data_IF_432122799771
#
_entry.id   IF_432122799771
#
_cell.length_a   1.000
_cell.length_b   1.000
_cell.length_c   1.000
_cell.angle_alpha   90.00
_cell.angle_beta   90.00
_cell.angle_gamma   90.00
#
_symmetry.space_group_name_H-M   'P 1'
#
loop_
_entity.id
_entity.type
_entity.pdbx_description
1 polymer ?
#
# COMPACT_ATOMS: atom_id res chain seq x y z
N UNK A 1 14.42 -19.96 21.08
CA UNK A 1 12.99 -19.84 19.95
C UNK A 1 13.43 -18.65 19.09
N UNK A 2 12.89 -18.56 17.66
CA UNK A 2 12.86 -18.42 16.80
C UNK A 2 12.24 -16.57 16.95
N UNK A 3 12.58 -15.63 16.27
CA UNK A 3 11.84 -14.27 16.74
C UNK A 3 10.56 -14.41 15.90
N UNK A 4 9.48 -14.00 16.53
CA UNK A 4 8.27 -13.79 16.17
C UNK A 4 7.90 -13.24 15.08
N UNK A 5 7.52 -13.35 13.73
CA UNK A 5 7.03 -12.36 12.66
C UNK A 5 6.26 -12.05 12.87
N UNK A 6 5.83 -10.43 12.90
CA UNK A 6 4.38 -9.61 12.94
C UNK A 6 4.31 -9.76 11.58
N UNK A 7 3.07 -10.22 10.63
CA UNK A 7 2.52 -9.70 9.08
C UNK A 7 0.97 -8.63 9.67
N UNK A 8 1.14 -7.79 9.09
CA UNK A 8 0.54 -6.59 9.38
C UNK A 8 -0.27 -6.39 7.76
N UNK A 9 -1.37 -6.42 7.88
CA UNK A 9 -1.87 -6.02 6.72
C UNK A 9 -3.24 -4.46 6.55
N UNK A 10 -3.06 -3.99 6.27
CA UNK A 10 -3.32 -1.90 6.30
C UNK A 10 -4.54 -1.94 5.65
N UNK A 11 -5.70 -1.58 6.28
CA UNK A 11 -6.66 -0.89 5.41
C UNK A 11 -6.22 -0.09 4.35
N UNK A 12 -7.59 0.02 3.33
CA UNK A 12 -7.42 1.15 2.51
C UNK A 12 -8.07 2.39 2.55
N UNK A 13 -9.19 2.47 4.02
CA UNK A 13 -9.35 3.33 4.60
C UNK A 13 -8.06 4.31 5.20
N UNK A 14 -7.46 3.34 5.83
CA UNK A 14 -6.46 3.90 6.77
C UNK A 14 -5.19 4.79 5.47
N UNK A 15 -5.30 4.62 4.90
CA UNK A 15 -3.98 4.42 3.66
C UNK A 15 -4.47 5.88 2.72
N UNK A 16 -5.64 6.49 2.93
CA UNK A 16 -6.19 7.36 2.07
C UNK A 16 -6.71 8.43 3.12
N UNK A 17 -6.52 8.16 4.74
CA UNK A 17 -6.73 9.21 5.47
C UNK A 17 -5.06 9.30 6.00
N UNK A 18 -4.25 10.60 5.71
CA UNK A 18 -3.28 10.63 6.33
C UNK A 18 -3.21 10.81 7.61
N UNK A 19 -3.84 10.96 8.53
CA UNK A 19 -4.04 11.20 10.16
C UNK A 19 -3.49 9.94 10.67
N UNK A 20 -4.39 9.16 10.27
CA UNK A 20 -4.83 7.72 10.48
C UNK A 20 -3.53 6.85 9.96
N UNK A 21 -2.96 7.01 8.35
CA UNK A 21 -1.75 6.51 8.19
C UNK A 21 -0.36 6.86 8.99
N UNK A 22 -0.15 7.98 9.32
CA UNK A 22 0.41 8.68 10.21
C UNK A 22 0.83 7.61 11.68
N UNK A 23 -0.37 7.75 12.32
CA UNK A 23 -0.74 7.01 13.26
C UNK A 23 -0.41 5.58 13.66
N UNK A 24 -0.98 5.04 12.23
CA UNK A 24 -0.54 3.52 12.46
C UNK A 24 0.87 3.47 12.09
N UNK A 25 1.62 4.19 11.00
CA UNK A 25 2.61 3.54 10.73
C UNK A 25 3.88 3.67 12.25
N UNK A 26 3.36 5.13 13.10
CA UNK A 26 3.83 4.92 14.40
C UNK A 26 3.97 4.21 14.98
N UNK A 27 3.16 3.33 15.08
CA UNK A 27 2.48 1.96 16.04
C UNK A 27 3.51 0.86 15.31
N UNK A 28 3.14 0.71 14.02
CA UNK A 28 4.35 -0.23 13.48
C UNK A 28 5.52 0.47 13.23
N UNK A 29 6.05 1.13 13.38
CA UNK A 29 7.64 1.40 13.69
C UNK A 29 8.48 1.00 14.80
N UNK A 30 7.12 1.06 16.12
CA UNK A 30 7.80 0.74 17.53
C UNK A 30 7.81 -0.60 17.77
N UNK A 31 6.75 -1.48 16.87
CA UNK A 31 7.58 -3.48 16.98
C UNK A 31 8.90 -3.48 16.81
N UNK A 32 9.17 -4.20 17.76
CA UNK A 32 11.02 -4.33 17.64
C UNK A 32 11.28 -5.55 16.86
N UNK A 33 9.98 -6.88 17.23
CA UNK A 33 10.48 -7.83 16.18
C UNK A 33 10.39 -7.74 14.72
N UNK A 34 11.39 -8.79 14.34
CA UNK A 34 10.55 -8.92 12.25
C UNK A 34 9.63 -8.51 11.79
N UNK A 35 9.17 -7.77 10.94
CA UNK A 35 7.99 -7.26 10.66
C UNK A 35 7.70 -7.05 8.95
N UNK A 36 6.65 -6.87 8.55
CA UNK A 36 5.74 -6.91 7.11
C UNK A 36 4.74 -6.33 7.13
N UNK A 37 4.80 -5.34 6.24
CA UNK A 37 3.73 -4.28 6.20
C UNK A 37 3.05 -5.16 4.84
N UNK A 38 1.89 -5.08 4.30
CA UNK A 38 1.21 -5.21 3.23
C UNK A 38 0.03 -4.23 3.47
N UNK A 39 -0.03 -3.68 1.96
CA UNK A 39 -0.87 -2.53 1.99
C UNK A 39 -1.28 -2.64 0.72
N UNK A 40 -2.67 -1.92 0.77
CA UNK A 40 -3.36 -2.09 -0.66
C UNK A 40 -3.31 -0.67 -1.34
N UNK A 41 -4.11 -0.30 -2.63
CA UNK A 41 -4.17 0.71 -3.22
C UNK A 41 -5.75 1.41 -3.98
N UNK A 42 -6.43 0.38 -3.79
CA UNK A 42 -8.11 0.24 -4.41
C UNK A 42 -8.47 1.41 -5.22
N UNK A 43 -8.84 2.38 -3.83
CA UNK A 43 -9.15 3.90 -4.41
C UNK A 43 -8.48 4.51 -5.06
N UNK A 44 -6.93 4.87 -4.65
CA UNK A 44 -6.19 5.59 -5.68
C UNK A 44 -5.77 5.23 -6.81
N UNK A 45 -5.60 3.80 -6.84
CA UNK A 45 -6.06 2.97 -8.19
C UNK A 45 -7.06 3.58 -9.09
N UNK A 46 -8.02 3.55 -8.55
CA UNK A 46 -9.14 4.49 -9.39
C UNK A 46 -9.45 5.55 -9.87
N UNK A 47 -8.71 6.01 -8.62
CA UNK A 47 -8.32 7.93 -8.60
C UNK A 47 -7.35 8.44 -9.72
N UNK A 48 -6.18 7.82 -10.14
CA UNK A 48 -5.43 7.38 -10.98
C UNK A 48 -5.89 6.66 -12.23
N UNK A 49 -6.69 5.89 -12.41
CA UNK A 49 -7.12 5.85 -13.45
C UNK A 49 -7.85 6.04 -14.34
N UNK A 50 -8.96 7.04 -13.67
CA UNK A 50 -9.46 8.27 -14.30
C UNK A 50 -9.07 9.53 -14.70
N UNK A 51 -7.93 9.83 -14.33
CA UNK A 51 -7.41 10.85 -14.61
C UNK A 51 -6.42 10.63 -15.80
N UNK A 52 -5.95 9.37 -16.01
CA UNK A 52 -5.60 8.45 -17.00
C UNK A 52 -6.90 8.03 -18.23
N UNK A 53 -7.92 8.82 -17.84
CA UNK A 53 -8.91 7.89 -18.57
C UNK A 53 -9.10 6.38 -18.84
N UNK A 54 -8.67 5.51 -17.76
CA UNK A 54 -8.48 4.38 -17.79
C UNK A 54 -10.08 3.81 -16.38
N UNK A 55 -11.27 3.84 -16.89
CA UNK A 55 -12.57 3.33 -16.05
C UNK A 55 -12.47 2.27 -15.27
N UNK A 56 -12.16 2.28 -14.02
CA UNK A 56 -12.62 1.27 -13.03
C UNK A 56 -14.14 0.22 -13.16
N UNK A 57 -13.58 -0.90 -13.54
CA UNK A 57 -14.69 -2.52 -14.07
C UNK A 57 -15.07 -3.12 -12.77
N UNK A 58 -15.89 -3.11 -12.35
CA UNK A 58 -15.95 -4.40 -11.19
C UNK A 58 -16.92 -5.40 -11.44
N UNK A 59 -16.50 -6.79 -10.70
CA UNK A 59 -17.49 -7.83 -11.32
C UNK A 59 -17.14 -8.59 -10.06
N UNK A 60 -18.40 -9.06 -9.45
CA UNK A 60 -18.38 -9.88 -8.00
C UNK A 60 -17.28 -9.38 -7.09
N UNK A 61 -17.24 -7.77 -6.55
CA UNK A 61 -16.60 -7.69 -6.14
C UNK A 61 -14.87 -7.39 -6.14
N UNK A 62 -14.48 -7.79 -8.01
CA UNK A 62 -13.21 -7.72 -7.83
C UNK A 62 -12.90 -6.57 -8.95
N UNK A 63 -11.73 -5.84 -9.34
CA UNK A 63 -11.85 -5.00 -10.68
C UNK A 63 -11.45 -6.45 -11.56
N UNK A 64 -11.96 -5.97 -12.70
CA UNK A 64 -11.59 -6.37 -14.42
C UNK A 64 -10.53 -5.65 -14.40
N UNK A 65 -9.00 -6.11 -15.03
CA UNK A 65 -7.82 -5.58 -15.27
C UNK A 65 -7.69 -5.96 -16.27
N UNK A 66 -7.57 -5.51 -17.32
CA UNK A 66 -7.13 -5.43 -18.64
C UNK A 66 -5.90 -5.01 -18.43
N UNK A 67 -4.72 -4.57 -19.57
CA UNK A 67 -3.39 -4.17 -19.81
C UNK A 67 -3.60 -2.82 -19.02
N UNK A 68 -4.32 -2.07 -19.48
CA UNK A 68 -3.95 -0.12 -19.06
C UNK A 68 -4.27 -0.13 -17.85
N UNK A 69 -5.48 -0.98 -17.06
CA UNK A 69 -5.81 -1.20 -15.63
C UNK A 69 -4.81 -1.79 -15.05
N UNK A 70 -3.73 -2.98 -15.55
CA UNK A 70 -2.92 -3.34 -14.69
C UNK A 70 -1.57 -2.45 -14.50
N UNK A 71 -1.30 -1.64 -15.84
CA UNK A 71 -0.20 -0.75 -15.47
C UNK A 71 -0.48 0.25 -14.88
N UNK A 72 -1.22 0.71 -14.35
CA UNK A 72 -2.42 1.28 -13.67
C UNK A 72 -2.23 1.27 -11.67
N UNK A 73 -2.30 -0.26 -11.89
CA UNK A 73 -2.34 -0.67 -10.47
C UNK A 73 -1.22 -0.70 -9.92
N UNK A 74 0.10 -1.22 -11.35
CA UNK A 74 1.16 -1.24 -10.83
C UNK A 74 1.67 -0.28 -10.26
N UNK A 75 1.62 0.55 -11.06
CA UNK A 75 2.42 2.41 -10.79
C UNK A 75 1.71 2.73 -10.04
N UNK A 76 0.54 2.44 -8.84
CA UNK A 76 -0.20 3.10 -7.72
C UNK A 76 0.19 1.73 -6.90
N UNK A 77 0.47 0.71 -7.00
CA UNK A 77 0.86 -0.11 -5.97
C UNK A 77 1.94 0.17 -5.37
N UNK A 78 2.84 -0.64 -6.82
CA UNK A 78 4.53 -0.75 -6.36
C UNK A 78 5.15 0.79 -6.21
N UNK A 79 4.49 1.58 -7.08
CA UNK A 79 5.36 2.83 -7.13
C UNK A 79 4.61 3.88 -5.63
N UNK A 80 3.23 4.88 -6.62
CA UNK A 80 2.65 6.09 -5.94
C UNK A 80 2.70 5.38 -4.12
N UNK A 81 1.72 4.16 -3.76
CA UNK A 81 1.36 4.21 -2.55
C UNK A 81 2.77 3.45 -1.67
N UNK A 82 3.03 2.45 -1.89
CA UNK A 82 4.19 1.42 -1.57
C UNK A 82 5.77 2.48 -1.17
N UNK A 83 5.94 3.96 -2.08
CA UNK A 83 7.09 4.28 -1.96
C UNK A 83 6.79 5.49 -1.12
N UNK A 84 5.58 6.19 -0.87
CA UNK A 84 5.16 7.21 -0.05
C UNK A 84 5.11 6.35 1.64
N UNK A 85 4.38 5.30 1.85
CA UNK A 85 4.76 4.19 2.97
C UNK A 85 6.29 3.87 3.37
N UNK A 86 6.84 3.73 2.64
CA UNK A 86 8.25 3.18 3.08
C UNK A 86 8.65 4.55 3.14
N UNK A 87 8.69 5.58 2.89
CA UNK A 87 9.59 7.17 2.98
C UNK A 87 8.76 7.65 4.22
N UNK A 88 7.60 7.41 4.38
CA UNK A 88 7.38 7.59 6.49
C UNK A 88 7.58 6.56 7.34
N UNK A 89 7.93 5.36 6.84
CA UNK A 89 8.61 4.18 7.62
C UNK A 89 9.87 5.04 8.01
N UNK A 90 10.63 5.24 6.90
CA UNK A 90 12.48 5.33 6.78
C UNK A 90 12.55 6.70 7.85
N UNK A 91 11.78 8.00 7.58
CA UNK A 91 11.29 9.15 8.82
C UNK A 91 11.07 9.06 10.15
N UNK A 92 10.14 8.11 10.29
CA UNK A 92 10.66 7.25 11.30
C UNK A 92 11.68 6.93 12.06
N UNK A 93 12.68 6.58 11.25
CA UNK A 93 14.20 5.59 11.75
C UNK A 93 13.72 3.95 11.41
N UNK A 94 12.48 3.55 11.09
CA UNK A 94 12.20 2.00 10.40
C UNK A 94 12.93 2.15 9.33
N UNK A 95 13.91 1.62 8.44
CA UNK A 95 14.90 1.28 7.80
C UNK A 95 13.80 0.14 7.11
N UNK A 96 12.56 0.58 6.08
CA UNK A 96 11.27 0.19 5.63
C UNK A 96 12.34 0.03 4.08
N UNK A 97 11.99 -1.16 3.06
CA UNK A 97 12.06 -1.57 1.96
C UNK A 97 10.89 -2.01 1.28
N UNK A 98 10.58 -1.71 0.32
CA UNK A 98 9.41 -1.44 -0.36
C UNK A 98 9.30 -2.91 -1.83
N UNK A 99 8.90 -3.65 -1.90
CA UNK A 99 8.99 -4.84 -2.51
C UNK A 99 7.89 -5.22 -3.59
N UNK A 100 7.56 -5.29 -4.58
CA UNK A 100 6.44 -5.80 -5.49
C UNK A 100 6.43 -7.24 -5.60
N UNK A 101 5.68 -8.11 -5.26
CA UNK A 101 5.55 -9.62 -6.65
C UNK A 101 5.46 -9.33 -8.20
N UNK A 102 5.45 -8.49 -8.78
CA UNK A 102 5.10 -8.13 -10.51
C UNK A 102 6.62 -7.93 -10.09
#
# INVERSE_FOLDING_TARGET
>A
MKPELAIVKIGGNVIEDPAELQRFLRHFSGIQHPKILVHGGGKRATEVGKKLGVEARMVAGRRITDTASLDVALMVYAGLVNKKIVGQLQGLGCNAIGLSGA
#
